data_IF_828799156210
#
_entry.id   IF_828799156210
#
_cell.length_a   1.000
_cell.length_b   1.000
_cell.length_c   1.000
_cell.angle_alpha   90.00
_cell.angle_beta   90.00
_cell.angle_gamma   90.00
#
_symmetry.space_group_name_H-M   'P 1'
#
loop_
_entity.id
_entity.type
_entity.pdbx_description
1 polymer ?
2 polymer ?
3 polymer ?
4 non-polymer ?
5 non-polymer ?
6 water ?
#
# COMPACT_ATOMS: atom_id res chain seq x y z
N UNK A 1 14.52 9.90 10.01
CA UNK A 1 15.08 9.38 11.25
C UNK A 1 14.34 8.19 11.86
N UNK A 2 13.01 8.23 11.88
CA UNK A 2 12.22 7.10 12.38
C UNK A 2 11.88 6.11 11.27
N UNK A 3 11.64 4.87 11.66
CA UNK A 3 11.49 3.80 10.67
C UNK A 3 10.49 2.77 11.13
N UNK A 4 10.05 1.94 10.19
CA UNK A 4 9.05 0.91 10.48
C UNK A 4 9.34 -0.35 9.70
N UNK A 5 8.92 -1.48 10.25
CA UNK A 5 8.89 -2.75 9.51
C UNK A 5 7.50 -3.30 9.65
N UNK A 6 6.89 -3.71 8.54
CA UNK A 6 5.51 -4.21 8.60
C UNK A 6 5.39 -5.44 7.72
N UNK A 7 4.67 -6.45 8.17
CA UNK A 7 4.25 -7.57 7.33
C UNK A 7 2.73 -7.55 7.16
N UNK A 8 2.28 -7.71 5.92
CA UNK A 8 0.89 -7.70 5.53
C UNK A 8 0.53 -9.08 5.00
N UNK A 9 -0.68 -9.54 5.31
CA UNK A 9 -1.10 -10.90 4.91
C UNK A 9 -2.56 -10.81 4.50
N UNK A 10 -2.90 -11.44 3.38
CA UNK A 10 -4.30 -11.51 2.92
C UNK A 10 -4.60 -12.92 2.44
N UNK A 11 -5.67 -13.54 2.98
CA UNK A 11 -6.18 -14.78 2.41
C UNK A 11 -7.59 -14.49 1.89
N UNK A 12 -7.93 -15.06 0.74
CA UNK A 12 -9.22 -14.80 0.10
C UNK A 12 -9.78 -16.15 -0.32
N UNK A 13 -10.92 -16.55 0.27
CA UNK A 13 -11.47 -17.84 -0.11
C UNK A 13 -12.16 -17.77 -1.48
N UNK A 14 -12.29 -18.93 -2.10
CA UNK A 14 -12.86 -19.01 -3.44
C UNK A 14 -13.56 -20.36 -3.59
N UNK A 15 -14.70 -20.53 -2.92
CA UNK A 15 -15.35 -21.85 -2.91
C UNK A 15 -15.59 -22.40 -4.31
N UNK A 16 -15.21 -23.68 -4.48
CA UNK A 16 -15.35 -24.35 -5.80
C UNK A 16 -14.20 -24.08 -6.73
N UNK A 17 -13.27 -23.24 -6.31
CA UNK A 17 -12.08 -22.90 -7.11
C UNK A 17 -10.81 -23.16 -6.32
N UNK A 18 -10.80 -24.25 -5.54
CA UNK A 18 -9.65 -24.64 -4.76
C UNK A 18 -9.60 -23.92 -3.41
N UNK A 19 -8.39 -23.93 -2.83
CA UNK A 19 -8.20 -23.42 -1.48
C UNK A 19 -7.93 -21.91 -1.51
N UNK A 20 -8.11 -21.21 -0.40
CA UNK A 20 -7.91 -19.74 -0.40
C UNK A 20 -6.52 -19.33 -0.86
N UNK A 21 -6.46 -18.28 -1.65
CA UNK A 21 -5.16 -17.74 -2.07
C UNK A 21 -4.56 -16.90 -0.93
N UNK A 22 -3.29 -17.14 -0.63
CA UNK A 22 -2.58 -16.42 0.43
C UNK A 22 -1.45 -15.59 -0.19
N UNK A 23 -1.44 -14.28 0.11
CA UNK A 23 -0.39 -13.36 -0.32
C UNK A 23 0.13 -12.58 0.87
N UNK A 24 1.45 -12.60 1.07
CA UNK A 24 2.05 -11.81 2.13
C UNK A 24 3.24 -11.02 1.58
N UNK A 25 3.34 -9.76 2.00
CA UNK A 25 4.47 -8.90 1.64
C UNK A 25 5.05 -8.24 2.88
N UNK A 26 6.36 -7.97 2.84
CA UNK A 26 7.05 -7.25 3.92
C UNK A 26 7.60 -5.94 3.40
N UNK A 27 7.52 -4.91 4.24
CA UNK A 27 8.05 -3.58 3.93
C UNK A 27 8.94 -3.12 5.06
N UNK A 28 10.02 -2.37 4.70
CA UNK A 28 10.69 -1.47 5.65
C UNK A 28 10.38 -0.08 5.13
N UNK A 29 9.76 0.76 5.97
CA UNK A 29 9.30 2.09 5.53
C UNK A 29 8.40 1.88 4.30
N UNK A 30 8.67 2.56 3.18
CA UNK A 30 7.86 2.41 1.98
C UNK A 30 8.56 1.53 0.94
N UNK A 31 9.48 0.67 1.37
CA UNK A 31 10.23 -0.20 0.46
C UNK A 31 9.78 -1.66 0.65
N UNK A 32 9.21 -2.25 -0.40
CA UNK A 32 8.90 -3.68 -0.39
C UNK A 32 10.19 -4.49 -0.36
N UNK A 33 10.29 -5.49 0.51
CA UNK A 33 11.51 -6.31 0.49
C UNK A 33 11.34 -7.80 0.38
N UNK A 34 10.15 -8.36 0.70
CA UNK A 34 9.90 -9.78 0.52
C UNK A 34 8.46 -9.96 0.07
N UNK A 35 8.20 -11.08 -0.63
CA UNK A 35 6.86 -11.50 -1.02
C UNK A 35 6.73 -13.02 -1.01
N UNK A 36 5.49 -13.47 -0.80
CA UNK A 36 5.12 -14.88 -0.91
C UNK A 36 3.69 -14.96 -1.43
N UNK A 37 3.45 -15.81 -2.43
CA UNK A 37 2.12 -15.99 -3.02
C UNK A 37 1.87 -17.50 -3.17
N UNK A 38 0.83 -18.01 -2.49
CA UNK A 38 0.55 -19.44 -2.58
C UNK A 38 0.17 -19.91 -3.98
N UNK A 39 -0.19 -19.01 -4.89
CA UNK A 39 -0.47 -19.41 -6.27
C UNK A 39 0.77 -19.41 -7.15
N UNK A 40 1.93 -19.03 -6.61
CA UNK A 40 3.14 -19.20 -7.41
C UNK A 40 3.37 -20.66 -7.76
N UNK A 41 4.07 -20.91 -8.87
CA UNK A 41 4.28 -22.29 -9.30
C UNK A 41 4.97 -23.12 -8.21
N UNK A 42 5.98 -22.54 -7.55
CA UNK A 42 6.73 -23.17 -6.47
C UNK A 42 6.85 -22.17 -5.33
N UNK A 43 5.85 -22.07 -4.45
CA UNK A 43 5.82 -20.96 -3.50
C UNK A 43 7.03 -20.93 -2.57
N UNK A 44 7.68 -19.77 -2.54
CA UNK A 44 8.84 -19.53 -1.69
C UNK A 44 8.79 -18.05 -1.37
N UNK A 45 9.26 -17.68 -0.17
CA UNK A 45 9.48 -16.26 0.05
C UNK A 45 10.63 -15.79 -0.84
N UNK A 46 10.38 -14.71 -1.60
CA UNK A 46 11.34 -14.16 -2.56
C UNK A 46 11.79 -12.76 -2.19
N UNK A 47 13.05 -12.43 -2.47
CA UNK A 47 13.54 -11.08 -2.24
C UNK A 47 12.96 -10.08 -3.24
N UNK A 48 12.79 -8.86 -2.75
CA UNK A 48 12.34 -7.74 -3.58
C UNK A 48 13.16 -6.48 -3.40
N UNK A 49 14.22 -6.51 -2.60
CA UNK A 49 15.13 -5.38 -2.44
C UNK A 49 16.55 -5.92 -2.43
N UNK A 50 17.52 -5.15 -2.92
CA UNK A 50 18.88 -5.68 -3.01
C UNK A 50 19.49 -6.03 -1.67
N UNK A 51 19.16 -5.30 -0.61
CA UNK A 51 19.85 -5.49 0.66
C UNK A 51 19.38 -6.69 1.44
N UNK A 52 18.28 -7.34 1.02
CA UNK A 52 17.87 -8.59 1.66
C UNK A 52 18.46 -9.79 0.94
N UNK A 53 19.01 -9.59 -0.28
CA UNK A 53 19.51 -10.74 -1.04
C UNK A 53 20.65 -11.44 -0.33
N UNK A 54 21.39 -10.71 0.51
CA UNK A 54 22.54 -11.29 1.19
C UNK A 54 22.16 -12.25 2.29
N UNK A 55 20.91 -12.30 2.72
CA UNK A 55 20.54 -13.28 3.71
C UNK A 55 20.73 -14.68 3.12
N UNK A 56 21.22 -15.58 3.95
CA UNK A 56 21.60 -16.89 3.47
C UNK A 56 20.45 -17.87 3.41
N UNK A 57 20.73 -19.07 2.91
CA UNK A 57 19.66 -20.06 2.70
C UNK A 57 18.84 -20.36 3.94
N UNK A 58 19.45 -20.34 5.13
CA UNK A 58 18.71 -20.63 6.35
C UNK A 58 17.58 -19.62 6.58
N UNK A 59 17.84 -18.34 6.32
CA UNK A 59 16.82 -17.30 6.39
C UNK A 59 15.67 -17.60 5.42
N UNK A 60 15.97 -17.87 4.14
CA UNK A 60 14.89 -18.11 3.18
C UNK A 60 14.09 -19.36 3.51
N UNK A 61 14.77 -20.40 3.99
CA UNK A 61 14.06 -21.61 4.38
C UNK A 61 13.13 -21.33 5.56
N UNK A 62 13.62 -20.64 6.59
CA UNK A 62 12.80 -20.35 7.75
C UNK A 62 11.61 -19.47 7.37
N UNK A 63 11.88 -18.41 6.61
CA UNK A 63 10.80 -17.50 6.20
C UNK A 63 9.75 -18.23 5.39
N UNK A 64 10.20 -19.10 4.47
CA UNK A 64 9.26 -19.84 3.65
C UNK A 64 8.41 -20.78 4.48
N UNK A 65 9.01 -21.46 5.48
CA UNK A 65 8.25 -22.33 6.37
C UNK A 65 7.18 -21.53 7.12
N UNK A 66 7.55 -20.33 7.60
CA UNK A 66 6.59 -19.51 8.35
C UNK A 66 5.43 -19.10 7.45
N UNK A 67 5.72 -18.69 6.21
CA UNK A 67 4.68 -18.28 5.30
C UNK A 67 3.74 -19.45 4.95
N UNK A 68 4.31 -20.63 4.65
CA UNK A 68 3.46 -21.78 4.37
C UNK A 68 2.56 -22.12 5.54
N UNK A 69 3.12 -22.11 6.75
CA UNK A 69 2.33 -22.41 7.94
C UNK A 69 1.21 -21.39 8.15
N UNK A 70 1.50 -20.11 7.91
CA UNK A 70 0.49 -19.08 8.05
C UNK A 70 -0.61 -19.24 7.00
N UNK A 71 -0.25 -19.64 5.78
CA UNK A 71 -1.30 -19.91 4.80
C UNK A 71 -2.26 -20.97 5.31
N UNK A 72 -1.73 -22.01 5.96
CA UNK A 72 -2.60 -23.07 6.45
C UNK A 72 -3.43 -22.60 7.64
N UNK A 73 -2.82 -21.85 8.58
CA UNK A 73 -3.66 -21.40 9.71
C UNK A 73 -4.73 -20.43 9.24
N UNK A 74 -4.44 -19.62 8.21
CA UNK A 74 -5.47 -18.72 7.70
C UNK A 74 -6.64 -19.50 7.11
N UNK A 75 -6.39 -20.67 6.49
CA UNK A 75 -7.49 -21.44 5.94
C UNK A 75 -8.37 -21.99 7.06
N UNK A 76 -7.72 -22.46 8.14
CA UNK A 76 -8.48 -22.87 9.31
C UNK A 76 -9.28 -21.69 9.88
N UNK A 77 -8.63 -20.52 9.97
CA UNK A 77 -9.31 -19.32 10.49
C UNK A 77 -10.53 -18.94 9.65
N UNK A 78 -10.43 -19.03 8.30
CA UNK A 78 -11.58 -18.72 7.44
C UNK A 78 -12.74 -19.67 7.73
N UNK A 79 -12.45 -20.96 7.97
CA UNK A 79 -13.50 -21.90 8.35
C UNK A 79 -14.10 -21.53 9.71
N UNK A 80 -13.25 -21.19 10.67
CA UNK A 80 -13.77 -20.77 11.97
C UNK A 80 -14.67 -19.56 11.84
N UNK A 81 -14.27 -18.55 11.06
CA UNK A 81 -15.04 -17.31 11.01
C UNK A 81 -16.43 -17.54 10.37
N UNK A 82 -16.55 -18.51 9.45
CA UNK A 82 -17.88 -18.83 8.94
C UNK A 82 -18.79 -19.27 10.08
N UNK A 83 -18.26 -20.04 11.03
CA UNK A 83 -19.06 -20.45 12.17
C UNK A 83 -19.42 -19.24 13.02
N UNK A 84 -18.41 -18.42 13.35
CA UNK A 84 -18.65 -17.34 14.31
C UNK A 84 -19.70 -16.35 13.80
N UNK A 85 -19.79 -16.17 12.47
CA UNK A 85 -20.74 -15.24 11.88
C UNK A 85 -21.98 -15.93 11.29
N UNK A 86 -22.13 -17.23 11.52
CA UNK A 86 -23.28 -17.99 11.05
C UNK A 86 -23.42 -17.90 9.53
N UNK A 87 -22.31 -18.00 8.80
CA UNK A 87 -22.31 -17.77 7.37
C UNK A 87 -22.29 -19.07 6.59
N UNK A 88 -22.80 -19.04 5.35
CA UNK A 88 -22.77 -20.27 4.56
C UNK A 88 -21.38 -20.50 3.96
N UNK A 89 -21.16 -21.68 3.41
CA UNK A 89 -19.89 -22.01 2.77
C UNK A 89 -19.87 -21.61 1.29
N UNK A 90 -20.81 -20.78 0.83
CA UNK A 90 -20.85 -20.49 -0.59
C UNK A 90 -20.05 -19.29 -1.04
N UNK A 91 -19.82 -18.31 -0.18
CA UNK A 91 -19.28 -17.04 -0.60
C UNK A 91 -17.77 -16.91 -0.41
N UNK A 92 -17.19 -15.92 -1.08
CA UNK A 92 -15.79 -15.56 -0.87
C UNK A 92 -15.67 -14.60 0.30
N UNK A 93 -14.67 -14.88 1.16
CA UNK A 93 -14.42 -14.05 2.36
C UNK A 93 -12.94 -13.74 2.42
N UNK A 94 -12.60 -12.69 3.22
CA UNK A 94 -11.24 -12.17 3.25
C UNK A 94 -10.73 -12.10 4.69
N UNK A 95 -9.50 -12.54 4.92
CA UNK A 95 -8.86 -12.44 6.24
C UNK A 95 -7.54 -11.70 6.09
N UNK A 96 -7.38 -10.60 6.82
CA UNK A 96 -6.19 -9.76 6.71
C UNK A 96 -5.50 -9.67 8.05
N UNK A 97 -4.18 -9.62 8.06
CA UNK A 97 -3.42 -9.42 9.27
C UNK A 97 -2.24 -8.53 8.94
N UNK A 98 -1.97 -7.56 9.83
CA UNK A 98 -0.76 -6.77 9.75
C UNK A 98 -0.08 -6.81 11.11
N UNK A 99 1.25 -6.89 11.13
CA UNK A 99 1.99 -6.72 12.39
C UNK A 99 3.33 -6.06 12.08
N UNK A 100 3.95 -5.49 13.09
CA UNK A 100 5.29 -4.95 12.96
C UNK A 100 5.56 -3.88 13.99
N UNK A 101 6.62 -3.12 13.76
CA UNK A 101 7.14 -2.21 14.78
C UNK A 101 7.60 -0.91 14.14
N UNK A 102 7.50 0.16 14.90
CA UNK A 102 8.02 1.46 14.57
C UNK A 102 9.14 1.74 15.58
N UNK A 103 10.28 2.28 15.10
CA UNK A 103 11.38 2.67 15.97
C UNK A 103 11.74 4.12 15.69
N UNK A 104 12.36 4.75 16.68
CA UNK A 104 12.84 6.09 16.47
C UNK A 104 14.29 6.13 15.98
N UNK A 105 14.84 7.36 15.88
CA UNK A 105 16.21 7.55 15.39
C UNK A 105 17.26 6.73 16.10
N UNK A 106 17.11 6.49 17.40
CA UNK A 106 18.06 5.70 18.17
C UNK A 106 17.79 4.21 18.11
N UNK A 107 16.82 3.76 17.30
CA UNK A 107 16.52 2.35 17.16
C UNK A 107 15.65 1.76 18.24
N UNK A 108 15.12 2.55 19.16
CA UNK A 108 14.29 2.01 20.22
C UNK A 108 12.83 1.89 19.79
N UNK A 109 12.17 0.85 20.30
CA UNK A 109 10.76 0.65 19.99
C UNK A 109 9.93 1.86 20.37
N UNK A 110 9.17 2.36 19.39
CA UNK A 110 8.17 3.40 19.59
C UNK A 110 6.78 2.82 19.79
N UNK A 111 6.41 1.83 18.97
CA UNK A 111 5.24 1.05 19.24
C UNK A 111 5.16 -0.11 18.29
N UNK A 112 4.42 -1.10 18.78
CA UNK A 112 4.24 -2.37 18.09
C UNK A 112 2.79 -2.52 17.66
N UNK A 113 2.54 -3.39 16.68
CA UNK A 113 1.21 -3.63 16.14
C UNK A 113 1.02 -5.13 15.85
N UNK A 114 -0.22 -5.59 16.03
CA UNK A 114 -0.65 -6.91 15.52
C UNK A 114 -2.17 -6.86 15.46
N UNK A 115 -2.75 -6.88 14.26
CA UNK A 115 -4.18 -6.66 14.14
C UNK A 115 -4.74 -7.40 12.95
N UNK A 116 -6.02 -7.77 13.05
CA UNK A 116 -6.72 -8.59 12.07
C UNK A 116 -8.00 -7.88 11.63
N UNK A 117 -8.40 -8.17 10.37
CA UNK A 117 -9.67 -7.72 9.79
C UNK A 117 -10.32 -8.89 9.07
N UNK A 118 -11.65 -8.97 9.15
CA UNK A 118 -12.41 -10.00 8.44
C UNK A 118 -13.42 -9.29 7.54
N UNK A 119 -13.42 -9.68 6.26
CA UNK A 119 -14.28 -9.06 5.28
C UNK A 119 -14.18 -7.54 5.29
N UNK A 120 -12.94 -7.07 5.44
CA UNK A 120 -12.65 -5.67 5.32
C UNK A 120 -12.95 -4.86 6.56
N UNK A 121 -13.38 -5.50 7.64
CA UNK A 121 -13.77 -4.86 8.91
C UNK A 121 -12.79 -5.20 10.02
N UNK A 122 -12.43 -4.21 10.86
CA UNK A 122 -11.64 -4.55 12.04
C UNK A 122 -12.27 -5.72 12.79
N UNK A 123 -11.40 -6.68 13.19
CA UNK A 123 -11.83 -7.88 13.91
C UNK A 123 -11.23 -7.88 15.32
N UNK A 124 -9.91 -8.00 15.47
CA UNK A 124 -9.29 -7.92 16.80
C UNK A 124 -7.89 -7.31 16.65
N UNK A 125 -7.51 -6.43 17.60
CA UNK A 125 -6.22 -5.76 17.52
C UNK A 125 -5.54 -5.83 18.87
N UNK A 126 -4.22 -6.02 18.86
CA UNK A 126 -3.45 -5.90 20.09
C UNK A 126 -3.34 -4.41 20.40
N UNK A 127 -3.59 -4.04 21.65
CA UNK A 127 -3.53 -2.64 22.05
C UNK A 127 -2.07 -2.17 22.12
N UNK A 128 -1.91 -0.85 22.21
CA UNK A 128 -0.58 -0.25 22.25
C UNK A 128 0.25 -0.77 23.43
N UNK A 129 -0.41 -1.19 24.50
CA UNK A 129 0.30 -1.76 25.63
C UNK A 129 0.99 -3.10 25.33
N UNK A 130 0.67 -3.74 24.22
CA UNK A 130 1.17 -5.05 23.85
C UNK A 130 0.77 -6.09 24.87
N UNK A 131 -0.35 -5.84 25.58
CA UNK A 131 -0.75 -6.73 26.67
C UNK A 131 -2.24 -7.02 26.69
N UNK A 132 -3.06 -6.20 26.04
CA UNK A 132 -4.52 -6.37 26.07
C UNK A 132 -5.07 -6.20 24.67
N UNK A 133 -6.31 -6.62 24.49
CA UNK A 133 -6.94 -6.67 23.17
C UNK A 133 -8.14 -5.74 23.03
N UNK A 134 -8.37 -5.29 21.79
CA UNK A 134 -9.64 -4.65 21.42
C UNK A 134 -10.34 -5.53 20.40
N UNK A 135 -11.50 -6.07 20.78
CA UNK A 135 -12.32 -6.93 19.93
C UNK A 135 -13.47 -6.11 19.38
N UNK A 136 -13.75 -6.23 18.06
CA UNK A 136 -14.72 -5.37 17.41
C UNK A 136 -16.16 -5.78 17.69
N UNK A 137 -16.38 -7.04 18.05
CA UNK A 137 -17.74 -7.59 18.10
C UNK A 137 -17.71 -8.84 18.94
N UNK A 138 -18.91 -9.44 19.11
CA UNK A 138 -18.99 -10.62 19.99
C UNK A 138 -18.30 -11.85 19.41
N UNK A 139 -18.15 -11.93 18.07
CA UNK A 139 -17.33 -13.00 17.48
C UNK A 139 -15.87 -12.83 17.89
N UNK A 140 -15.34 -11.61 17.70
CA UNK A 140 -13.95 -11.39 18.05
C UNK A 140 -13.71 -11.56 19.54
N UNK A 141 -14.76 -11.39 20.38
CA UNK A 141 -14.57 -11.66 21.81
C UNK A 141 -14.32 -13.13 22.07
N UNK A 142 -14.82 -14.00 21.19
CA UNK A 142 -14.52 -15.42 21.36
C UNK A 142 -13.04 -15.66 21.11
N UNK A 143 -12.48 -15.03 20.07
CA UNK A 143 -11.04 -15.11 19.85
C UNK A 143 -10.27 -14.48 21.02
N UNK A 144 -10.74 -13.34 21.51
CA UNK A 144 -10.04 -12.70 22.61
C UNK A 144 -9.95 -13.62 23.83
N UNK A 145 -11.06 -14.31 24.16
CA UNK A 145 -11.02 -15.23 25.30
C UNK A 145 -10.00 -16.36 25.06
N UNK A 146 -9.93 -16.87 23.84
CA UNK A 146 -8.93 -17.91 23.53
C UNK A 146 -7.52 -17.35 23.64
N UNK A 147 -7.31 -16.15 23.14
CA UNK A 147 -5.95 -15.62 23.15
C UNK A 147 -5.53 -15.17 24.55
N UNK A 148 -6.48 -14.72 25.37
CA UNK A 148 -6.16 -14.46 26.77
C UNK A 148 -5.79 -15.74 27.50
N UNK A 149 -6.54 -16.81 27.26
CA UNK A 149 -6.27 -18.08 27.94
C UNK A 149 -4.90 -18.61 27.58
N UNK A 150 -4.46 -18.41 26.34
CA UNK A 150 -3.20 -18.95 25.84
C UNK A 150 -2.05 -17.96 26.00
N UNK A 151 -2.28 -16.79 26.60
CA UNK A 151 -1.23 -15.78 26.77
C UNK A 151 -0.53 -15.41 25.45
N UNK A 152 -1.37 -15.20 24.42
CA UNK A 152 -0.85 -14.83 23.10
C UNK A 152 -0.17 -13.46 23.15
N UNK A 153 -0.76 -12.50 23.86
CA UNK A 153 -0.19 -11.15 23.86
C UNK A 153 1.26 -11.15 24.32
N UNK A 154 1.58 -11.99 25.32
CA UNK A 154 2.94 -12.07 25.83
C UNK A 154 3.91 -12.54 24.77
N UNK A 155 3.48 -13.51 23.93
CA UNK A 155 4.31 -13.98 22.81
C UNK A 155 4.54 -12.86 21.80
N UNK A 156 3.50 -12.12 21.48
CA UNK A 156 3.62 -11.01 20.53
C UNK A 156 4.48 -9.90 21.07
N UNK A 157 4.31 -9.55 22.35
CA UNK A 157 5.15 -8.53 22.93
C UNK A 157 6.62 -8.91 22.86
N UNK A 158 6.93 -10.17 23.17
CA UNK A 158 8.33 -10.58 23.13
C UNK A 158 8.92 -10.39 21.73
N UNK A 159 8.15 -10.75 20.69
CA UNK A 159 8.64 -10.58 19.33
C UNK A 159 8.78 -9.10 18.99
N UNK A 160 7.71 -8.32 19.23
CA UNK A 160 7.68 -6.93 18.78
C UNK A 160 8.75 -6.09 19.45
N UNK A 161 9.02 -6.32 20.76
CA UNK A 161 10.05 -5.55 21.46
C UNK A 161 11.46 -6.06 21.20
N UNK A 162 11.58 -7.30 20.73
CA UNK A 162 12.85 -7.99 20.60
C UNK A 162 13.21 -8.16 19.14
N UNK A 163 12.85 -9.31 18.58
CA UNK A 163 13.26 -9.66 17.23
C UNK A 163 12.86 -8.59 16.23
N UNK A 164 11.65 -8.05 16.34
CA UNK A 164 11.19 -7.11 15.30
C UNK A 164 12.11 -5.91 15.21
N UNK A 165 12.45 -5.34 16.36
CA UNK A 165 13.32 -4.16 16.39
C UNK A 165 14.73 -4.52 15.96
N UNK A 166 15.20 -5.72 16.32
CA UNK A 166 16.55 -6.13 15.94
C UNK A 166 16.67 -6.42 14.45
N UNK A 167 15.65 -7.03 13.84
CA UNK A 167 15.70 -7.20 12.40
C UNK A 167 15.69 -5.85 11.71
N UNK A 168 14.82 -4.94 12.15
CA UNK A 168 14.75 -3.64 11.50
C UNK A 168 16.09 -2.90 11.59
N UNK A 169 16.79 -3.00 12.73
CA UNK A 169 18.11 -2.37 12.86
C UNK A 169 19.09 -2.95 11.85
N UNK A 170 19.07 -4.28 11.71
CA UNK A 170 19.93 -4.96 10.74
C UNK A 170 19.63 -4.51 9.33
N UNK A 171 18.35 -4.48 8.96
CA UNK A 171 17.98 -4.11 7.60
C UNK A 171 18.38 -2.67 7.30
N UNK A 172 18.18 -1.77 8.28
CA UNK A 172 18.52 -0.37 8.08
C UNK A 172 20.00 -0.22 7.80
N UNK A 173 20.84 -1.02 8.46
CA UNK A 173 22.29 -0.95 8.21
C UNK A 173 22.63 -1.57 6.86
N UNK A 174 22.14 -2.78 6.60
CA UNK A 174 22.46 -3.40 5.31
C UNK A 174 21.94 -2.58 4.13
N UNK A 175 20.82 -1.92 4.31
CA UNK A 175 20.21 -1.12 3.28
C UNK A 175 20.43 0.38 3.47
N UNK A 176 21.55 0.77 4.12
CA UNK A 176 21.76 2.18 4.43
C UNK A 176 21.86 3.07 3.20
N UNK A 177 22.27 2.55 2.04
CA UNK A 177 22.36 3.37 0.83
C UNK A 177 21.00 3.96 0.47
N UNK A 178 19.94 3.17 0.62
CA UNK A 178 18.61 3.54 0.12
C UNK A 178 17.61 3.77 1.25
N UNK A 179 17.60 2.89 2.24
CA UNK A 179 16.62 3.03 3.33
C UNK A 179 16.90 4.28 4.15
N UNK A 180 18.16 4.73 4.20
CA UNK A 180 18.50 5.94 4.94
C UNK A 180 18.77 7.13 4.03
N UNK A 181 18.20 7.13 2.82
CA UNK A 181 18.27 8.27 1.91
C UNK A 181 16.88 8.77 1.61
N UNK A 182 16.61 10.03 1.91
CA UNK A 182 15.37 10.68 1.47
C UNK A 182 15.64 11.36 0.14
N UNK A 183 14.75 11.16 -0.84
CA UNK A 183 14.83 11.84 -2.12
C UNK A 183 13.79 12.96 -2.11
N UNK A 184 14.18 14.21 -2.20
CA UNK A 184 13.19 15.30 -2.08
C UNK A 184 12.30 15.33 -3.32
N UNK A 185 11.12 15.91 -3.21
CA UNK A 185 10.27 16.10 -4.38
C UNK A 185 10.86 17.10 -5.36
N UNK A 186 10.74 16.79 -6.65
CA UNK A 186 10.92 17.76 -7.72
C UNK A 186 9.58 18.45 -7.94
N UNK A 187 9.54 19.76 -7.82
CA UNK A 187 8.27 20.44 -7.76
C UNK A 187 8.12 21.46 -8.88
N UNK A 188 6.88 21.63 -9.34
CA UNK A 188 6.58 22.68 -10.32
C UNK A 188 5.09 22.95 -10.31
N UNK A 189 4.68 24.08 -10.90
CA UNK A 189 3.28 24.47 -11.02
C UNK A 189 2.90 24.58 -12.49
N UNK A 190 1.78 23.96 -12.86
CA UNK A 190 1.21 24.06 -14.20
C UNK A 190 -0.13 24.78 -14.20
N UNK A 191 -0.50 25.30 -15.37
CA UNK A 191 -1.68 26.15 -15.51
C UNK A 191 -2.51 25.60 -16.66
N UNK A 192 -3.80 25.42 -16.43
CA UNK A 192 -4.67 24.70 -17.36
C UNK A 192 -5.97 25.48 -17.50
N UNK A 193 -6.09 26.32 -18.54
CA UNK A 193 -7.32 27.09 -18.75
C UNK A 193 -8.54 26.16 -18.80
N UNK A 194 -9.61 26.58 -18.12
CA UNK A 194 -10.89 25.86 -18.15
C UNK A 194 -11.91 26.60 -19.02
N UNK A 195 -11.93 27.91 -18.94
CA UNK A 195 -12.87 28.76 -19.67
C UNK A 195 -12.25 30.14 -19.67
N UNK A 196 -12.98 31.10 -20.22
CA UNK A 196 -12.49 32.47 -20.19
C UNK A 196 -12.36 32.97 -18.76
N UNK A 197 -13.06 32.35 -17.80
CA UNK A 197 -13.23 32.90 -16.45
C UNK A 197 -12.30 32.27 -15.43
N UNK A 198 -11.74 31.09 -15.70
CA UNK A 198 -10.99 30.38 -14.66
C UNK A 198 -10.01 29.40 -15.31
N UNK A 199 -9.02 28.99 -14.52
CA UNK A 199 -8.04 27.98 -14.94
C UNK A 199 -7.63 27.17 -13.71
N UNK A 200 -7.14 25.95 -13.96
CA UNK A 200 -6.61 25.15 -12.87
C UNK A 200 -5.14 25.49 -12.68
N UNK A 201 -4.72 25.68 -11.43
CA UNK A 201 -3.30 25.59 -11.08
C UNK A 201 -3.05 24.25 -10.41
N UNK A 202 -2.05 23.51 -10.90
CA UNK A 202 -1.75 22.20 -10.36
C UNK A 202 -0.33 22.23 -9.84
N UNK A 203 -0.14 21.89 -8.56
CA UNK A 203 1.18 21.86 -7.94
C UNK A 203 1.64 20.40 -7.88
N UNK A 204 2.79 20.10 -8.46
CA UNK A 204 3.28 18.75 -8.61
C UNK A 204 4.44 18.49 -7.66
N UNK A 205 4.52 17.28 -7.13
CA UNK A 205 5.65 16.76 -6.39
C UNK A 205 6.00 15.39 -6.99
N UNK A 206 7.20 15.24 -7.56
CA UNK A 206 7.56 14.03 -8.28
C UNK A 206 8.89 13.50 -7.78
N UNK A 207 9.07 12.17 -7.85
CA UNK A 207 10.34 11.56 -7.58
C UNK A 207 10.79 11.52 -6.12
N UNK A 208 9.86 11.58 -5.17
CA UNK A 208 10.24 11.68 -3.76
C UNK A 208 10.17 10.32 -3.06
N UNK A 209 10.93 10.21 -1.97
CA UNK A 209 10.92 9.03 -1.12
C UNK A 209 11.38 9.50 0.26
N UNK A 210 10.73 9.14 1.35
CA UNK A 210 9.59 8.22 1.43
C UNK A 210 8.29 8.91 0.98
N UNK A 211 7.19 8.18 1.11
CA UNK A 211 5.90 8.63 0.55
C UNK A 211 5.27 9.80 1.32
N UNK A 212 5.54 9.94 2.62
CA UNK A 212 4.89 10.98 3.41
C UNK A 212 5.27 12.36 2.87
N UNK A 213 4.25 13.20 2.62
CA UNK A 213 4.49 14.54 2.06
C UNK A 213 3.27 15.37 2.43
N UNK A 214 3.44 16.70 2.48
CA UNK A 214 2.30 17.60 2.63
C UNK A 214 2.37 18.63 1.51
N UNK A 215 1.27 18.77 0.76
CA UNK A 215 1.16 19.68 -0.37
C UNK A 215 -0.12 20.45 -0.13
N UNK A 216 -0.04 21.78 -0.05
CA UNK A 216 -1.22 22.60 0.17
C UNK A 216 -1.16 23.83 -0.72
N UNK A 217 -2.33 24.41 -0.95
CA UNK A 217 -2.45 25.69 -1.63
C UNK A 217 -2.97 26.71 -0.63
N UNK A 218 -2.41 27.90 -0.67
CA UNK A 218 -2.97 29.04 0.03
C UNK A 218 -3.38 30.11 -0.96
N UNK A 219 -4.40 30.90 -0.60
CA UNK A 219 -4.80 32.09 -1.35
C UNK A 219 -4.76 33.25 -0.38
N UNK A 220 -3.98 34.31 -0.72
CA UNK A 220 -3.78 35.42 0.21
C UNK A 220 -3.34 34.91 1.59
N UNK A 221 -2.58 33.79 1.61
CA UNK A 221 -2.09 33.25 2.88
C UNK A 221 -3.05 32.39 3.67
N UNK A 222 -4.23 32.09 3.13
CA UNK A 222 -5.25 31.26 3.78
C UNK A 222 -5.31 29.90 3.12
N UNK A 223 -5.27 28.83 3.92
CA UNK A 223 -5.35 27.48 3.36
C UNK A 223 -6.65 27.27 2.58
N UNK A 224 -6.55 26.61 1.45
CA UNK A 224 -7.69 26.33 0.59
C UNK A 224 -8.14 24.87 0.68
N UNK A 225 -8.22 24.31 1.89
CA UNK A 225 -8.44 22.87 2.02
C UNK A 225 -9.72 22.44 1.29
N UNK A 226 -10.84 23.13 1.53
CA UNK A 226 -12.11 22.71 0.97
C UNK A 226 -12.15 22.84 -0.55
N UNK A 227 -11.31 23.68 -1.13
CA UNK A 227 -11.33 23.89 -2.57
C UNK A 227 -10.16 23.25 -3.30
N UNK A 228 -9.37 22.44 -2.61
CA UNK A 228 -8.21 21.80 -3.22
C UNK A 228 -8.54 20.35 -3.58
N UNK A 229 -8.22 19.95 -4.81
CA UNK A 229 -8.29 18.54 -5.18
C UNK A 229 -6.91 17.95 -4.90
N UNK A 230 -6.83 16.98 -3.98
CA UNK A 230 -5.57 16.39 -3.57
C UNK A 230 -5.60 14.92 -3.93
N UNK A 231 -4.81 14.49 -4.93
CA UNK A 231 -4.84 13.08 -5.29
C UNK A 231 -4.06 12.25 -4.28
N UNK A 232 -4.41 10.97 -4.18
CA UNK A 232 -3.67 10.05 -3.34
C UNK A 232 -2.22 9.93 -3.80
N UNK A 233 -1.29 9.91 -2.83
CA UNK A 233 0.11 9.69 -3.19
C UNK A 233 0.23 8.33 -3.91
N UNK A 234 0.97 8.32 -5.03
CA UNK A 234 0.94 7.17 -5.94
C UNK A 234 2.35 6.75 -6.30
N UNK A 235 2.59 5.45 -6.46
CA UNK A 235 3.94 4.97 -6.77
C UNK A 235 4.33 5.20 -8.22
N UNK A 236 5.56 5.66 -8.44
CA UNK A 236 6.04 5.83 -9.83
C UNK A 236 6.53 4.54 -10.47
N UNK A 237 6.94 3.56 -9.65
CA UNK A 237 7.48 2.29 -10.11
C UNK A 237 9.01 2.21 -10.07
N UNK A 238 9.71 3.28 -9.65
CA UNK A 238 11.17 3.36 -9.54
C UNK A 238 11.62 3.59 -8.09
N UNK A 239 10.77 3.23 -7.15
CA UNK A 239 10.87 3.38 -5.69
C UNK A 239 10.23 4.67 -5.21
N UNK A 240 10.11 5.68 -6.08
CA UNK A 240 9.65 7.00 -5.67
C UNK A 240 8.14 7.14 -5.84
N UNK A 241 7.64 8.26 -5.31
CA UNK A 241 6.21 8.54 -5.27
C UNK A 241 5.94 9.86 -5.96
N UNK A 242 4.64 10.09 -6.24
CA UNK A 242 4.17 11.32 -6.88
C UNK A 242 2.92 11.79 -6.20
N UNK A 243 2.66 13.10 -6.27
CA UNK A 243 1.42 13.66 -5.75
C UNK A 243 1.18 14.99 -6.43
N UNK A 244 -0.08 15.37 -6.57
CA UNK A 244 -0.36 16.76 -6.95
C UNK A 244 -1.59 17.29 -6.22
N UNK A 245 -1.69 18.62 -6.19
CA UNK A 245 -2.80 19.34 -5.56
C UNK A 245 -3.24 20.42 -6.55
N UNK A 246 -4.54 20.56 -6.77
CA UNK A 246 -5.02 21.48 -7.78
C UNK A 246 -6.12 22.37 -7.23
N UNK A 247 -6.12 23.63 -7.63
CA UNK A 247 -7.15 24.60 -7.29
C UNK A 247 -7.68 25.26 -8.55
N UNK A 248 -8.95 25.64 -8.53
CA UNK A 248 -9.56 26.40 -9.63
C UNK A 248 -9.48 27.89 -9.29
N UNK A 249 -8.80 28.63 -10.15
CA UNK A 249 -8.38 30.01 -9.90
C UNK A 249 -9.10 30.93 -10.87
N UNK A 250 -9.80 31.97 -10.39
CA UNK A 250 -10.39 32.96 -11.30
C UNK A 250 -9.30 33.66 -12.12
N UNK A 251 -9.65 34.02 -13.36
CA UNK A 251 -8.73 34.74 -14.23
C UNK A 251 -8.12 35.93 -13.52
N UNK A 252 -6.81 36.07 -13.66
CA UNK A 252 -6.09 37.18 -13.09
C UNK A 252 -5.71 37.04 -11.64
N UNK A 253 -6.12 35.98 -10.96
CA UNK A 253 -5.82 35.82 -9.54
C UNK A 253 -4.60 34.95 -9.28
N UNK A 254 -3.89 34.51 -10.32
CA UNK A 254 -2.93 33.45 -10.13
C UNK A 254 -1.85 33.82 -9.12
N UNK A 255 -1.41 35.09 -9.07
CA UNK A 255 -0.31 35.40 -8.17
C UNK A 255 -0.73 35.46 -6.71
N UNK A 256 -2.02 35.34 -6.43
CA UNK A 256 -2.48 35.30 -5.05
C UNK A 256 -2.38 33.90 -4.47
N UNK A 257 -2.09 32.90 -5.30
CA UNK A 257 -2.07 31.52 -4.88
C UNK A 257 -0.65 31.05 -4.71
N UNK A 258 -0.38 30.32 -3.61
CA UNK A 258 0.95 29.78 -3.36
C UNK A 258 0.80 28.32 -2.97
N UNK A 259 1.72 27.50 -3.47
CA UNK A 259 1.76 26.09 -3.16
C UNK A 259 2.88 25.83 -2.15
N UNK A 260 2.58 25.03 -1.15
CA UNK A 260 3.49 24.82 -0.03
C UNK A 260 3.79 23.34 0.06
N UNK A 261 5.09 22.99 0.15
CA UNK A 261 5.53 21.59 0.09
C UNK A 261 6.41 21.29 1.31
N UNK A 262 6.07 20.20 2.02
CA UNK A 262 6.83 19.71 3.16
C UNK A 262 7.22 18.26 2.91
N UNK A 263 8.51 17.96 3.09
CA UNK A 263 8.97 16.61 2.89
C UNK A 263 10.28 16.43 3.65
N UNK A 264 10.49 15.22 4.15
CA UNK A 264 11.67 15.05 4.99
C UNK A 264 12.96 15.25 4.24
N UNK A 265 12.95 15.10 2.90
CA UNK A 265 14.15 15.42 2.14
C UNK A 265 14.40 16.89 1.88
N UNK A 266 13.52 17.78 2.32
CA UNK A 266 13.68 19.21 2.14
C UNK A 266 14.18 19.82 3.45
N UNK A 267 15.32 20.52 3.46
CA UNK A 267 15.77 21.20 4.71
C UNK A 267 14.80 22.25 5.21
N UNK A 268 14.07 22.90 4.31
CA UNK A 268 13.06 23.89 4.66
C UNK A 268 11.88 23.68 3.73
N UNK A 269 10.65 23.93 4.19
CA UNK A 269 9.49 23.83 3.30
C UNK A 269 9.60 24.80 2.14
N UNK A 270 9.08 24.40 0.98
CA UNK A 270 9.12 25.19 -0.22
C UNK A 270 7.82 25.95 -0.39
N UNK A 271 7.92 27.12 -1.02
CA UNK A 271 6.77 27.89 -1.51
C UNK A 271 6.95 28.10 -3.01
N UNK A 272 5.92 27.79 -3.79
CA UNK A 272 5.98 27.94 -5.24
C UNK A 272 4.76 28.70 -5.73
N UNK A 273 4.95 29.39 -6.85
CA UNK A 273 3.85 30.07 -7.54
C UNK A 273 3.94 29.74 -9.02
N UNK A 274 2.82 29.94 -9.69
CA UNK A 274 2.82 29.81 -11.15
C UNK A 274 3.75 30.85 -11.76
N UNK A 275 4.61 30.40 -12.66
CA UNK A 275 5.58 31.27 -13.34
C UNK A 275 5.24 31.21 -14.82
N UNK A 276 4.49 32.18 -15.37
CA UNK A 276 4.18 32.16 -16.80
C UNK A 276 5.40 32.43 -17.70
N UNK B 1 -22.30 -7.47 3.47
CA UNK B 1 -20.90 -7.43 3.07
C UNK B 1 -20.55 -6.02 2.61
N UNK B 2 -19.53 -5.42 3.26
CA UNK B 2 -19.14 -4.06 2.90
C UNK B 2 -18.47 -4.06 1.54
N UNK B 3 -18.63 -2.97 0.80
CA UNK B 3 -17.90 -2.83 -0.45
C UNK B 3 -17.40 -1.40 -0.54
N UNK B 4 -16.20 -1.25 -1.09
CA UNK B 4 -15.55 0.04 -1.27
C UNK B 4 -15.05 0.10 -2.71
N UNK B 5 -15.47 1.15 -3.45
CA UNK B 5 -15.15 1.22 -4.86
C UNK B 5 -13.74 1.75 -5.08
N UNK B 6 -13.03 1.28 -6.10
CA UNK B 6 -11.63 1.74 -6.27
C UNK B 6 -11.52 3.17 -6.72
N UNK B 7 -10.53 3.83 -6.16
CA UNK B 7 -9.96 5.04 -6.76
C UNK B 7 -9.01 4.59 -7.87
N UNK B 8 -8.97 5.36 -8.96
CA UNK B 8 -8.19 4.97 -10.13
C UNK B 8 -7.37 6.17 -10.60
N UNK B 9 -6.06 5.99 -10.74
CA UNK B 9 -5.22 7.02 -11.35
C UNK B 9 -4.40 6.38 -12.45
N UNK B 10 -4.39 7.00 -13.64
CA UNK B 10 -3.55 6.54 -14.75
C UNK B 10 -2.57 7.66 -15.09
N UNK B 11 -1.28 7.31 -15.19
CA UNK B 11 -0.26 8.36 -15.23
C UNK B 11 1.05 7.73 -15.67
N UNK B 12 2.04 8.56 -15.93
CA UNK B 12 3.34 8.05 -16.38
C UNK B 12 4.37 8.16 -15.27
N UNK B 13 5.42 7.32 -15.37
CA UNK B 13 6.49 7.35 -14.37
C UNK B 13 7.27 8.66 -14.42
N UNK B 14 7.54 9.15 -15.62
CA UNK B 14 8.22 10.41 -15.86
C UNK B 14 7.35 11.33 -16.69
N UNK B 15 7.57 12.66 -16.61
CA UNK B 15 6.76 13.56 -17.46
C UNK B 15 6.88 13.18 -18.94
N UNK B 16 5.72 13.09 -19.61
CA UNK B 16 5.66 12.61 -20.99
C UNK B 16 6.45 13.49 -21.94
N UNK B 17 7.24 12.85 -22.79
CA UNK B 17 7.92 13.52 -23.89
C UNK B 17 7.72 12.65 -25.13
N UNK B 18 7.04 13.20 -26.14
CA UNK B 18 6.70 12.38 -27.30
C UNK B 18 7.95 11.73 -27.89
N UNK B 19 7.85 10.43 -28.13
CA UNK B 19 8.95 9.70 -28.71
C UNK B 19 9.95 9.14 -27.73
N UNK B 20 9.82 9.42 -26.43
CA UNK B 20 10.75 8.93 -25.43
C UNK B 20 10.10 7.84 -24.57
N UNK B 21 10.79 6.70 -24.46
CA UNK B 21 10.25 5.57 -23.71
C UNK B 21 10.03 5.93 -22.23
N UNK B 22 8.98 5.35 -21.64
CA UNK B 22 8.46 5.74 -20.33
C UNK B 22 7.73 4.51 -19.78
N UNK B 23 7.05 4.66 -18.65
CA UNK B 23 6.16 3.63 -18.14
C UNK B 23 4.79 4.21 -17.89
N UNK B 24 3.78 3.45 -18.28
CA UNK B 24 2.37 3.80 -18.09
C UNK B 24 1.89 3.01 -16.88
N UNK B 25 1.35 3.72 -15.88
CA UNK B 25 0.90 3.14 -14.63
C UNK B 25 -0.61 3.31 -14.45
N UNK B 26 -1.27 2.28 -13.91
CA UNK B 26 -2.62 2.43 -13.40
C UNK B 26 -2.63 1.98 -11.95
N UNK B 27 -2.86 2.93 -11.03
CA UNK B 27 -2.87 2.66 -9.60
C UNK B 27 -4.31 2.61 -9.15
N UNK B 28 -4.73 1.48 -8.59
CA UNK B 28 -6.08 1.30 -8.07
C UNK B 28 -5.97 1.12 -6.57
N UNK B 29 -6.80 1.84 -5.82
CA UNK B 29 -6.61 1.87 -4.37
C UNK B 29 -7.95 2.09 -3.70
N UNK B 30 -7.96 1.85 -2.38
CA UNK B 30 -9.12 2.09 -1.54
C UNK B 30 -10.26 1.14 -1.74
N UNK B 31 -10.03 -0.05 -2.27
CA UNK B 31 -11.14 -0.91 -2.67
C UNK B 31 -11.28 -2.14 -1.76
N UNK B 32 -12.50 -2.67 -1.72
CA UNK B 32 -12.85 -3.92 -1.06
C UNK B 32 -14.13 -4.45 -1.69
N UNK B 33 -14.23 -5.75 -1.99
CA UNK B 33 -13.23 -6.79 -1.77
C UNK B 33 -12.06 -6.69 -2.76
N UNK B 34 -11.12 -7.62 -2.63
CA UNK B 34 -9.84 -7.50 -3.33
C UNK B 34 -9.91 -7.94 -4.79
N UNK B 35 -10.97 -8.64 -5.20
CA UNK B 35 -11.09 -9.09 -6.59
C UNK B 35 -11.26 -7.89 -7.50
N UNK B 36 -10.38 -7.75 -8.50
CA UNK B 36 -10.45 -6.60 -9.39
C UNK B 36 -9.81 -6.99 -10.71
N UNK B 37 -10.28 -6.38 -11.80
CA UNK B 37 -9.71 -6.61 -13.13
C UNK B 37 -9.27 -5.27 -13.70
N UNK B 38 -8.02 -5.21 -14.19
CA UNK B 38 -7.46 -3.98 -14.70
C UNK B 38 -6.80 -4.28 -16.03
N UNK B 39 -7.17 -3.54 -17.07
CA UNK B 39 -6.49 -3.56 -18.37
C UNK B 39 -5.90 -2.20 -18.65
N UNK B 40 -4.76 -2.18 -19.32
CA UNK B 40 -4.25 -0.96 -19.93
C UNK B 40 -4.55 -1.04 -21.41
N UNK B 41 -5.01 0.08 -21.98
CA UNK B 41 -5.46 0.13 -23.37
C UNK B 41 -4.61 1.10 -24.16
N UNK B 42 -4.31 0.70 -25.39
CA UNK B 42 -3.68 1.58 -26.38
C UNK B 42 -4.65 1.68 -27.55
N UNK B 43 -5.12 2.89 -27.83
CA UNK B 43 -6.08 3.10 -28.92
C UNK B 43 -7.26 2.16 -28.79
N UNK B 44 -7.72 1.98 -27.55
CA UNK B 44 -8.89 1.20 -27.24
C UNK B 44 -8.69 -0.28 -27.13
N UNK B 45 -7.49 -0.79 -27.42
CA UNK B 45 -7.24 -2.22 -27.42
C UNK B 45 -6.30 -2.61 -26.28
N UNK B 46 -6.51 -3.82 -25.77
CA UNK B 46 -5.77 -4.23 -24.57
C UNK B 46 -4.28 -4.40 -24.88
N UNK B 47 -3.42 -3.83 -24.01
CA UNK B 47 -1.98 -4.05 -24.09
C UNK B 47 -1.65 -5.41 -23.47
N UNK B 48 -0.81 -6.21 -24.16
CA UNK B 48 -0.42 -7.53 -23.69
C UNK B 48 0.73 -7.45 -22.70
N UNK B 49 0.81 -8.45 -21.81
CA UNK B 49 1.97 -8.63 -20.91
C UNK B 49 2.13 -7.51 -19.87
N UNK B 50 1.03 -6.87 -19.50
CA UNK B 50 1.08 -5.88 -18.43
C UNK B 50 1.39 -6.59 -17.12
N UNK B 51 2.25 -5.98 -16.30
CA UNK B 51 2.59 -6.56 -15.01
C UNK B 51 1.90 -5.81 -13.89
N UNK B 52 1.90 -6.42 -12.69
CA UNK B 52 1.27 -5.76 -11.56
C UNK B 52 1.95 -6.15 -10.27
N UNK B 53 1.73 -5.31 -9.26
CA UNK B 53 2.30 -5.55 -7.95
C UNK B 53 1.53 -6.64 -7.20
N UNK B 54 2.12 -7.12 -6.12
CA UNK B 54 1.43 -8.09 -5.26
C UNK B 54 0.45 -7.38 -4.31
N UNK B 55 -0.72 -7.99 -4.13
CA UNK B 55 -1.79 -7.42 -3.30
C UNK B 55 -1.27 -6.98 -1.94
N UNK B 56 -1.57 -5.73 -1.58
CA UNK B 56 -1.22 -5.20 -0.26
C UNK B 56 -2.35 -4.25 0.13
N UNK B 57 -2.26 -3.68 1.33
CA UNK B 57 -3.37 -2.88 1.80
C UNK B 57 -2.89 -1.78 2.74
N UNK B 58 -3.78 -0.79 2.93
CA UNK B 58 -3.49 0.42 3.66
C UNK B 58 -3.88 0.26 5.14
N UNK B 59 -3.62 1.34 5.89
CA UNK B 59 -3.95 1.37 7.32
C UNK B 59 -5.43 1.05 7.59
N UNK B 60 -6.34 1.50 6.69
CA UNK B 60 -7.78 1.27 6.85
C UNK B 60 -8.24 -0.04 6.26
N UNK B 61 -7.30 -0.94 5.92
CA UNK B 61 -7.54 -2.28 5.39
C UNK B 61 -7.88 -2.28 3.90
N UNK B 62 -8.12 -1.14 3.27
CA UNK B 62 -8.48 -1.15 1.85
C UNK B 62 -7.28 -1.54 0.99
N UNK B 63 -7.57 -2.20 -0.12
CA UNK B 63 -6.52 -2.77 -0.98
C UNK B 63 -5.97 -1.76 -2.00
N UNK B 64 -4.74 -2.01 -2.46
CA UNK B 64 -4.17 -1.23 -3.58
C UNK B 64 -3.29 -2.14 -4.42
N UNK B 65 -3.23 -1.81 -5.73
CA UNK B 65 -2.43 -2.52 -6.73
C UNK B 65 -1.95 -1.52 -7.76
N UNK B 66 -0.74 -1.74 -8.27
CA UNK B 66 -0.19 -1.01 -9.40
C UNK B 66 -0.05 -1.93 -10.60
N UNK B 67 -0.67 -1.54 -11.72
CA UNK B 67 -0.46 -2.19 -13.02
C UNK B 67 0.41 -1.28 -13.89
N UNK B 68 1.32 -1.88 -14.66
CA UNK B 68 2.27 -1.02 -15.37
C UNK B 68 2.82 -1.74 -16.60
N UNK B 69 3.28 -0.92 -17.55
CA UNK B 69 3.91 -1.43 -18.77
C UNK B 69 4.79 -0.34 -19.37
N UNK B 70 5.83 -0.74 -20.12
CA UNK B 70 6.62 0.28 -20.82
C UNK B 70 5.78 0.83 -21.97
N UNK B 71 5.93 2.11 -22.26
CA UNK B 71 5.28 2.71 -23.42
C UNK B 71 6.08 3.90 -23.93
N UNK B 72 5.85 4.24 -25.19
CA UNK B 72 6.49 5.42 -25.76
C UNK B 72 5.39 6.36 -26.24
N UNK B 73 5.08 7.40 -25.48
CA UNK B 73 3.95 8.28 -25.85
C UNK B 73 4.22 9.01 -27.15
N UNK B 74 3.14 9.32 -27.86
CA UNK B 74 3.21 10.14 -29.05
C UNK B 74 2.10 11.19 -28.97
N UNK B 75 2.03 12.06 -29.99
CA UNK B 75 0.95 13.04 -30.02
C UNK B 75 -0.39 12.37 -30.23
N UNK B 76 -0.43 11.32 -31.06
CA UNK B 76 -1.66 10.77 -31.61
C UNK B 76 -2.20 9.59 -30.80
N UNK B 77 -1.36 8.81 -30.14
CA UNK B 77 -1.84 7.57 -29.52
C UNK B 77 -2.56 7.88 -28.21
N UNK B 78 -3.67 7.19 -27.99
CA UNK B 78 -4.48 7.36 -26.79
C UNK B 78 -4.30 6.16 -25.88
N UNK B 79 -4.06 6.43 -24.61
CA UNK B 79 -3.90 5.36 -23.63
C UNK B 79 -4.98 5.50 -22.56
N UNK B 80 -5.30 4.38 -21.91
CA UNK B 80 -6.35 4.42 -20.88
C UNK B 80 -6.16 3.22 -19.98
N UNK B 81 -6.88 3.23 -18.87
CA UNK B 81 -6.99 2.11 -17.94
C UNK B 81 -8.45 1.71 -17.84
N UNK B 82 -8.75 0.41 -17.86
CA UNK B 82 -10.14 -0.08 -17.73
C UNK B 82 -10.22 -0.99 -16.51
N UNK B 83 -11.13 -0.67 -15.58
CA UNK B 83 -11.21 -1.35 -14.30
C UNK B 83 -12.60 -1.96 -14.13
N UNK B 84 -12.64 -3.22 -13.70
CA UNK B 84 -13.90 -3.82 -13.29
C UNK B 84 -13.79 -4.29 -11.85
N UNK B 85 -14.89 -4.15 -11.11
CA UNK B 85 -14.96 -4.46 -9.68
C UNK B 85 -16.44 -4.65 -9.37
N UNK B 86 -16.71 -5.36 -8.27
CA UNK B 86 -18.11 -5.68 -7.96
C UNK B 86 -18.93 -4.40 -7.73
N UNK B 87 -18.29 -3.33 -7.28
CA UNK B 87 -19.01 -2.09 -7.02
C UNK B 87 -19.39 -1.34 -8.30
N UNK B 88 -18.95 -1.80 -9.46
CA UNK B 88 -19.15 -1.08 -10.72
C UNK B 88 -20.16 -1.82 -11.59
N UNK B 89 -21.21 -1.11 -12.04
CA UNK B 89 -22.22 -1.77 -12.88
C UNK B 89 -21.70 -2.04 -14.30
N UNK B 90 -20.70 -1.29 -14.75
CA UNK B 90 -20.03 -1.49 -16.02
C UNK B 90 -18.57 -1.13 -15.80
N UNK B 91 -17.67 -1.58 -16.68
CA UNK B 91 -16.26 -1.23 -16.48
C UNK B 91 -16.06 0.28 -16.54
N UNK B 92 -15.15 0.77 -15.71
CA UNK B 92 -14.78 2.18 -15.70
C UNK B 92 -13.51 2.39 -16.52
N UNK B 93 -13.56 3.30 -17.48
CA UNK B 93 -12.41 3.64 -18.33
C UNK B 93 -11.93 5.03 -17.95
N UNK B 94 -10.68 5.13 -17.54
CA UNK B 94 -10.07 6.43 -17.22
C UNK B 94 -8.98 6.66 -18.26
N UNK B 95 -9.09 7.77 -19.00
CA UNK B 95 -8.13 8.10 -20.05
C UNK B 95 -6.84 8.65 -19.45
N UNK B 96 -5.71 8.31 -20.08
CA UNK B 96 -4.45 8.93 -19.68
C UNK B 96 -4.41 10.35 -20.20
N UNK B 97 -4.10 11.28 -19.31
CA UNK B 97 -3.95 12.69 -19.63
C UNK B 97 -2.57 13.06 -19.11
N UNK B 98 -1.68 13.51 -20.01
CA UNK B 98 -0.32 13.77 -19.57
C UNK B 98 -0.22 14.91 -18.56
N UNK B 99 -1.29 15.67 -18.38
CA UNK B 99 -1.30 16.78 -17.44
C UNK B 99 -1.83 16.40 -16.07
N UNK B 100 -2.04 15.11 -15.81
CA UNK B 100 -2.53 14.61 -14.52
C UNK B 100 -1.75 13.39 -14.08
N UNK C 1 12.59 -10.01 9.64
CA UNK C 1 12.28 -11.42 9.79
C UNK C 1 10.96 -11.59 10.51
N UNK C 2 10.21 -12.62 10.11
CA UNK C 2 8.83 -12.80 10.57
C UNK C 2 8.70 -13.39 11.97
N UNK C 3 7.52 -13.12 12.56
CA UNK C 3 7.02 -13.78 13.75
C UNK C 3 6.75 -15.27 13.45
N UNK C 4 7.28 -16.14 14.31
CA UNK C 4 6.99 -17.57 14.26
C UNK C 4 6.22 -17.96 15.50
N UNK C 5 5.01 -17.55 15.54
CA UNK C 5 4.14 -18.10 16.55
C UNK C 5 2.79 -18.40 15.90
N UNK C 6 2.43 -19.66 15.75
CA UNK C 6 1.11 -19.99 15.21
C UNK C 6 0.03 -19.48 16.15
N UNK C 7 -0.95 -18.76 15.58
CA UNK C 7 -2.03 -18.11 16.35
C UNK C 7 -3.33 -18.22 15.54
N UNK C 8 -4.32 -18.94 16.07
CA UNK C 8 -5.59 -19.22 15.38
C UNK C 8 -6.74 -18.48 16.06
N UNK C 9 -7.65 -17.96 15.23
CA UNK C 9 -8.80 -17.23 15.77
C UNK C 9 -9.84 -18.12 16.45
X LIG D 1 3.78 1.34 4.79
X LIG D 1 3.80 0.29 5.74
X LIG D 1 4.30 0.80 3.45
X LIG D 1 4.43 1.80 2.46
X LIG D 1 3.32 -0.33 3.03
X LIG D 1 2.02 0.26 2.70
X LIG E 1 -11.13 40.49 -7.98
X LIG E 1 -10.17 40.55 -6.86
X LIG E 1 -11.43 39.00 -8.30
X LIG E 1 -10.22 38.24 -8.54
X LIG E 1 -12.39 39.04 -9.56
X LIG E 1 -12.86 37.68 -9.78
X LIG F 1 16.70 -10.85 14.95
X LIG F 1 16.47 -11.45 16.17
X LIG F 1 18.26 -10.65 14.87
X LIG F 1 18.99 -11.83 15.05
X LIG F 1 18.56 -10.01 13.52
X LIG F 1 19.94 -9.98 13.43
X LIG G 1 1.84 -22.90 -0.03
#
# INVERSE_FOLDING_TARGET
GSHSMRYFHTSVSRPGRGEPRFITVGYVDDTLFVRFDSDAASPREEPRAPWIEQEGPEYWDRETQICKAKAQTDREDLRTLLRYYNQSEAGSHTLQNMYGCDVGPDGRLLRGYHQHAYDGKDYIALNEDLSSWTAADTAAQITQRKWEAARVAEQLRAYLEGECVEWLRRYLENGKETLQRADPPKTHVTHHPISDHEATLRCWALGFYPAEITLTWQRDGEDQTQDTELVETRPAGDRTFQKWAAVVVPSGEEQRYTCHVQHEGLPKPLTLRWEP
MIQRTPKIQVYSRHPAENGKSNFLNCYVSGFHPSDIEVDLLKNGERIEKVEHSDLSFSKDWSFYLLYYTEFTPTEKDEYACRVNHVTLSQPKIVKWDRDM
GRLNAPIKV
GOL C1 O1 C2 O2 C3 O3
GOL C1 O1 C2 O2 C3 O3
GOL C1 O1 C2 O2 C3 O3
CL CL
#
